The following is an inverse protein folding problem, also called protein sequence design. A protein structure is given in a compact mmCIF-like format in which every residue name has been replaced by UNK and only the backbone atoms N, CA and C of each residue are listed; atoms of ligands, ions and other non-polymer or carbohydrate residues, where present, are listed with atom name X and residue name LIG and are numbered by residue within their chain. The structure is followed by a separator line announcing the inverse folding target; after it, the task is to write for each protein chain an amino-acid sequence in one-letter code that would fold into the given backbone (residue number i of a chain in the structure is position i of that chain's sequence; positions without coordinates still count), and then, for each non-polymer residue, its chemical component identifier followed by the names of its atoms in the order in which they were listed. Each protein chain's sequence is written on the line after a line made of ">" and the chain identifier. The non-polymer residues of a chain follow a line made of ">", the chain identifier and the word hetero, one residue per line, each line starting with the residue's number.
data_IF_498342206851
#
_entry.id   IF_498342206851
#
_cell.length_a   1.000
_cell.length_b   1.000
_cell.length_c   1.000
_cell.angle_alpha   90.00
_cell.angle_beta   90.00
_cell.angle_gamma   90.00
#
_symmetry.space_group_name_H-M   'P 1'
#
loop_
_entity.id
_entity.type
_entity.pdbx_description
1 polymer ?
#
# COMPACT_ATOMS: atom_id res chain seq x y z
N UNK A 1 2.83 9.99 -12.19
CA UNK A 1 3.83 11.01 -11.80
C UNK A 1 5.01 10.02 -12.27
N UNK A 2 6.06 10.91 -12.69
CA UNK A 2 7.43 10.48 -13.40
C UNK A 2 8.11 9.25 -12.44
N UNK A 3 8.92 8.55 -12.92
CA UNK A 3 10.10 7.27 -11.92
C UNK A 3 10.98 8.16 -11.46
N UNK A 4 11.72 9.30 -11.96
CA UNK A 4 12.31 10.02 -11.04
C UNK A 4 11.98 10.83 -10.17
N UNK A 5 10.82 11.20 -9.87
CA UNK A 5 10.37 11.35 -8.62
C UNK A 5 10.40 10.51 -7.64
N UNK A 6 10.05 9.24 -7.66
CA UNK A 6 10.00 8.37 -6.44
C UNK A 6 11.76 8.12 -5.81
N UNK A 7 12.44 8.24 -7.04
CA UNK A 7 14.34 7.80 -6.79
C UNK A 7 14.31 8.82 -5.96
N UNK A 8 14.42 10.23 -6.52
CA UNK A 8 14.47 11.64 -5.61
C UNK A 8 14.02 11.63 -4.35
N UNK A 9 12.98 11.14 -4.02
CA UNK A 9 12.19 11.01 -2.88
C UNK A 9 12.63 9.60 -2.00
N UNK A 10 13.34 8.95 -2.68
CA UNK A 10 14.16 7.59 -1.72
C UNK A 10 15.35 8.34 -1.12
N UNK A 11 16.21 9.03 -2.01
CA UNK A 11 17.12 9.77 -1.91
C UNK A 11 17.24 10.84 -0.58
N UNK A 12 15.87 11.28 -0.62
CA UNK A 12 15.71 12.44 0.14
C UNK A 12 15.49 12.37 1.64
N UNK A 13 15.36 10.77 2.01
CA UNK A 13 14.72 10.28 3.15
C UNK A 13 13.09 10.13 3.12
N UNK A 14 12.67 10.10 2.08
CA UNK A 14 11.43 10.26 2.24
C UNK A 14 10.74 11.74 2.38
N UNK A 15 11.23 12.59 2.48
CA UNK A 15 10.75 13.68 2.59
C UNK A 15 9.85 14.30 2.00
N UNK A 16 8.76 14.57 1.97
CA UNK A 16 7.90 15.65 0.86
C UNK A 16 7.98 16.48 0.76
N UNK A 17 8.25 16.58 -0.59
CA UNK A 17 8.61 18.05 -0.63
C UNK A 17 7.08 18.99 -0.79
N UNK A 18 7.44 20.57 -0.93
CA UNK A 18 6.60 21.57 -1.16
C UNK A 18 5.54 21.25 -2.43
N UNK A 19 4.20 21.09 -2.50
CA UNK A 19 3.32 21.29 -2.97
C UNK A 19 2.77 19.54 -3.43
N UNK A 20 3.29 18.44 -2.72
CA UNK A 20 3.13 16.95 -2.77
C UNK A 20 2.33 16.74 -1.05
N UNK A 21 1.59 15.78 -0.96
CA UNK A 21 0.64 15.73 0.19
C UNK A 21 0.70 13.57 -0.18
N UNK A 22 1.26 13.48 1.37
CA UNK A 22 1.18 11.97 1.81
C UNK A 22 -0.11 11.14 1.22
N UNK A 23 -1.32 11.62 1.44
CA UNK A 23 -2.40 11.04 0.71
C UNK A 23 -2.23 11.14 -0.62
N UNK A 24 -1.98 12.55 -1.60
CA UNK A 24 -1.69 12.25 -3.21
C UNK A 24 -0.69 11.35 -3.72
N UNK A 25 0.54 10.92 -2.93
CA UNK A 25 1.36 10.01 -3.16
C UNK A 25 0.69 8.91 -3.07
N UNK A 26 0.34 8.78 -1.64
CA UNK A 26 -0.47 7.12 -1.41
C UNK A 26 -1.16 7.03 -2.41
N UNK A 27 -2.10 7.75 -3.05
CA UNK A 27 -2.91 7.71 -3.86
C UNK A 27 -2.40 6.78 -5.61
N UNK A 28 -1.46 7.82 -5.72
CA UNK A 28 -0.55 7.47 -6.89
C UNK A 28 -0.37 6.00 -6.65
N UNK A 29 0.99 5.62 -5.52
CA UNK A 29 1.11 4.44 -5.02
C UNK A 29 -0.07 3.22 -5.51
N UNK A 30 -1.26 3.34 -4.84
CA UNK A 30 -2.80 2.48 -4.84
C UNK A 30 -2.86 2.55 -6.65
N UNK A 31 -2.86 3.75 -6.70
CA UNK A 31 -3.13 3.59 -8.52
C UNK A 31 -2.09 2.52 -9.47
N UNK A 32 -0.91 2.35 -8.25
CA UNK A 32 0.24 1.36 -9.25
C UNK A 32 0.05 0.00 -9.19
N UNK A 33 -0.65 -0.36 -8.34
CA UNK A 33 -0.91 -1.93 -8.14
C UNK A 33 -1.52 -2.85 -8.73
N UNK A 34 -2.49 -2.38 -9.70
CA UNK A 34 -2.26 -3.43 -10.92
C UNK A 34 -1.58 -2.89 -12.36
N UNK A 35 -0.54 -2.53 -12.04
CA UNK A 35 0.03 -1.76 -12.77
C UNK A 35 1.12 -3.40 -13.91
N UNK A 36 1.09 -3.68 -14.75
CA UNK A 36 1.94 -4.45 -16.14
C UNK A 36 3.18 -4.14 -15.30
N UNK A 37 3.70 -3.13 -15.40
CA UNK A 37 4.76 -2.74 -15.25
C UNK A 37 5.50 -2.80 -13.93
N UNK A 38 6.67 -3.85 -13.79
CA UNK A 38 7.01 -4.42 -12.50
C UNK A 38 8.20 -3.29 -11.82
N UNK A 39 8.39 -2.32 -12.37
CA UNK A 39 8.90 -1.46 -11.54
C UNK A 39 7.81 -0.36 -11.19
N UNK A 40 6.97 -0.16 -11.63
CA UNK A 40 6.07 1.15 -10.87
C UNK A 40 5.24 0.15 -9.67
N UNK A 41 4.84 -1.16 -9.94
CA UNK A 41 4.27 -1.89 -8.87
C UNK A 41 5.20 -2.29 -7.88
N UNK A 42 6.10 -3.00 -7.81
CA UNK A 42 7.45 -3.77 -7.37
C UNK A 42 8.05 -2.27 -6.59
N UNK A 43 8.92 -2.08 -7.38
CA UNK A 43 10.27 -1.19 -6.70
C UNK A 43 9.51 0.38 -6.32
N UNK A 44 8.63 0.43 -6.82
CA UNK A 44 7.83 2.35 -6.40
C UNK A 44 6.68 1.71 -5.31
N UNK A 45 5.38 1.50 -5.82
CA UNK A 45 4.18 1.18 -5.26
C UNK A 45 4.74 0.45 -3.95
N UNK A 46 5.30 -0.71 -4.02
CA UNK A 46 5.36 -1.69 -2.45
C UNK A 46 6.48 -0.83 -1.84
N UNK A 47 7.53 -0.78 -2.51
CA UNK A 47 8.60 -0.94 -1.59
C UNK A 47 8.73 1.12 -1.10
N UNK A 48 7.75 1.86 -1.82
CA UNK A 48 7.34 3.14 -1.00
C UNK A 48 6.41 3.20 0.32
N UNK A 49 5.38 2.61 -0.22
CA UNK A 49 4.47 2.21 0.70
C UNK A 49 5.04 2.23 1.96
N UNK A 50 6.01 0.71 2.16
CA UNK A 50 6.50 -0.07 3.06
C UNK A 50 7.36 1.16 3.83
N UNK A 51 8.26 1.72 3.03
CA UNK A 51 9.08 3.06 3.65
C UNK A 51 8.27 3.95 4.45
N UNK A 52 6.86 4.43 3.84
CA UNK A 52 6.25 4.98 4.71
C UNK A 52 5.46 4.76 5.87
N UNK A 53 4.80 2.99 5.80
CA UNK A 53 4.48 2.93 7.03
C UNK A 53 5.58 2.54 8.07
N UNK A 54 6.93 1.81 7.93
CA UNK A 54 7.66 1.89 8.30
C UNK A 54 8.22 3.06 9.63
N UNK A 55 8.14 4.26 8.80
CA UNK A 55 8.55 5.65 8.84
C UNK A 55 7.34 6.14 10.14
N UNK A 56 6.45 5.68 10.05
CA UNK A 56 5.03 5.74 10.84
C UNK A 56 4.81 7.59 10.58
N UNK A 57 4.58 7.28 8.92
CA UNK A 57 4.10 8.72 8.25
C UNK A 57 2.58 8.98 8.39
N UNK A 58 1.70 7.77 8.60
CA UNK A 58 0.27 7.49 8.51
C UNK A 58 -0.05 7.91 9.87
N UNK A 59 -1.28 8.68 9.97
CA UNK A 59 -2.56 8.39 11.09
C UNK A 59 -2.89 6.89 11.15
N UNK A 60 -3.61 6.65 12.17
CA UNK A 60 -3.97 5.18 12.41
C UNK A 60 -5.85 5.67 11.77
N UNK A 61 -6.14 6.40 11.14
CA UNK A 61 -7.50 6.95 10.49
C UNK A 61 -6.63 6.62 9.00
N UNK A 62 -5.93 7.18 8.71
CA UNK A 62 -5.21 6.69 7.29
C UNK A 62 -5.14 5.18 7.32
N UNK A 63 -4.29 4.63 7.96
CA UNK A 63 -4.10 3.11 7.87
C UNK A 63 -5.24 2.10 8.04
N UNK A 64 -6.24 2.77 8.46
CA UNK A 64 -8.16 2.41 8.35
C UNK A 64 -8.44 2.74 6.92
N UNK A 65 -8.24 3.58 6.53
CA UNK A 65 -8.89 3.90 5.06
C UNK A 65 -7.98 2.86 4.28
N UNK A 66 -6.84 3.39 4.71
CA UNK A 66 -5.86 2.22 3.61
C UNK A 66 -6.49 0.82 3.76
N UNK A 67 -6.46 -0.32 4.68
CA UNK A 67 -7.11 -1.71 4.64
C UNK A 67 -8.25 -1.63 4.03
N UNK A 68 -9.62 -0.59 4.18
CA UNK A 68 -10.73 -0.72 4.08
C UNK A 68 -10.43 -0.70 2.62
N UNK A 69 -9.80 0.17 1.46
CA UNK A 69 -9.57 0.00 0.25
C UNK A 69 -8.83 -1.22 -0.14
N UNK A 70 -7.50 -1.59 0.19
CA UNK A 70 -7.37 -3.09 -0.31
C UNK A 70 -7.58 -3.79 0.63
N UNK A 71 -8.63 -3.88 1.39
CA UNK A 71 -9.86 -5.37 1.11
C UNK A 71 -10.73 -5.21 -0.25
N UNK A 72 -11.46 -3.75 -0.11
CA UNK A 72 -12.18 -3.92 -1.81
C UNK A 72 -11.71 -4.46 -2.67
N UNK A 73 -10.04 -4.14 -2.82
CA UNK A 73 -9.45 -4.73 -3.76
C UNK A 73 -9.29 -6.29 -4.34
N UNK A 74 -9.94 -6.42 -2.75
CA UNK A 74 -9.70 -8.51 -3.12
C UNK A 74 -10.97 -9.11 -4.03
N UNK A 75 -12.16 -8.00 -3.90
CA UNK A 75 -13.51 -8.43 -4.35
C UNK A 75 -13.41 -8.17 -6.14
N UNK A 76 -12.44 -7.30 -6.77
CA UNK A 76 -12.15 -7.04 -8.26
C UNK A 76 -11.87 -7.89 -8.83
N UNK A 77 -12.72 -7.78 -10.17
CA UNK A 77 -12.20 -8.98 -11.30
C UNK A 77 -11.90 -10.31 -10.76
N UNK A 78 -12.99 -10.59 -9.72
CA UNK A 78 -13.14 -12.45 -9.27
C UNK A 78 -13.63 -12.99 -10.32
N UNK A 79 -12.81 -14.27 -11.22
CA UNK A 79 -13.35 -14.74 -12.34
C UNK A 79 -11.97 -14.51 -13.54
N UNK A 80 -11.60 -13.31 -13.23
CA UNK A 80 -10.61 -12.95 -14.56
C UNK A 80 -9.39 -13.90 -14.18
N UNK A 81 -8.70 -14.55 -15.04
CA UNK A 81 -7.68 -15.21 -15.21
C UNK A 81 -6.51 -14.58 -16.15
N UNK A 82 -5.52 -13.51 -15.64
CA UNK A 82 -4.46 -12.87 -16.39
C UNK A 82 -4.92 -11.69 -17.09
N UNK A 83 -4.76 -10.50 -15.94
CA UNK A 83 -5.31 -9.29 -16.36
C UNK A 83 -4.66 -8.37 -15.24
N UNK A 84 -4.93 -7.17 -15.30
CA UNK A 84 -4.50 -5.94 -14.20
C UNK A 84 -5.39 -6.24 -12.48
N UNK A 85 -6.14 -6.45 -13.41
CA UNK A 85 -7.08 -7.31 -11.75
C UNK A 85 -6.19 -8.37 -10.86
N UNK A 86 -5.31 -9.55 -11.22
CA UNK A 86 -4.99 -10.11 -10.94
C UNK A 86 -3.53 -9.65 -9.95
N UNK A 87 -2.94 -8.75 -10.67
CA UNK A 87 -1.98 -7.81 -9.90
C UNK A 87 -2.81 -6.89 -8.40
N UNK A 88 -3.60 -6.33 -8.99
CA UNK A 88 -4.29 -5.19 -8.46
C UNK A 88 -4.52 -6.43 -6.82
N UNK A 89 -5.08 -7.58 -6.89
CA UNK A 89 -5.28 -8.18 -6.13
C UNK A 89 -4.04 -8.56 -4.96
N UNK A 90 -3.11 -8.87 -5.76
CA UNK A 90 -1.86 -9.57 -5.14
C UNK A 90 -1.14 -8.62 -4.39
N UNK A 91 -1.12 -7.54 -4.88
CA UNK A 91 -0.35 -6.43 -4.62
C UNK A 91 -1.11 -5.44 -3.18
N UNK A 92 -2.58 -5.78 -3.41
CA UNK A 92 -3.26 -5.26 -2.44
C UNK A 92 -3.23 -6.16 -1.02
N UNK A 93 -3.29 -7.60 -1.16
CA UNK A 93 -3.17 -8.68 -0.32
C UNK A 93 -1.31 -8.62 0.15
N UNK A 94 -0.60 -7.87 -0.35
CA UNK A 94 1.00 -8.05 0.05
C UNK A 94 1.15 -6.62 1.07
N UNK A 95 0.53 -5.69 0.39
CA UNK A 95 0.23 -4.01 1.13
C UNK A 95 -0.40 -4.36 2.68
N UNK A 96 -1.59 -5.41 2.31
CA UNK A 96 -2.33 -5.37 3.88
C UNK A 96 -0.90 -6.85 4.98
N UNK A 97 -0.53 -6.91 4.40
CA UNK A 97 0.69 -8.33 5.15
C UNK A 97 1.33 -7.16 5.50
N UNK A 98 1.91 -6.00 4.82
CA UNK A 98 2.92 -5.38 5.40
C UNK A 98 2.36 -4.66 6.60
N UNK A 99 1.17 -3.63 6.17
CA UNK A 99 -0.06 -3.17 7.65
C UNK A 99 0.65 -4.64 8.70
N UNK A 100 0.25 -5.50 8.60
CA UNK A 100 0.19 -6.45 9.88
C UNK A 100 1.16 -6.81 10.33
N UNK A 101 2.14 -6.62 9.71
CA UNK A 101 3.54 -6.83 9.87
C UNK A 101 4.31 -5.70 10.77
N UNK A 102 3.92 -4.75 10.35
CA UNK A 102 3.98 -3.46 11.44
C UNK A 102 3.33 -3.13 13.03
N UNK A 103 2.02 -3.70 12.38
CA UNK A 103 0.89 -3.59 13.06
C UNK A 103 1.00 -4.40 15.01
N UNK A 104 1.66 -5.90 14.18
CA UNK A 104 2.19 -6.54 15.26
C UNK A 104 3.49 -6.57 15.86
N UNK A 105 4.47 -5.15 15.57
CA UNK A 105 5.60 -5.08 16.03
C UNK A 105 5.09 -3.45 17.05
N UNK A 106 4.17 -2.65 16.57
CA UNK A 106 3.86 -1.46 17.16
C UNK A 106 2.02 -1.50 16.78
N UNK A 107 1.42 -1.32 17.83
CA UNK A 107 0.04 -1.21 17.49
C UNK A 107 -0.30 -0.17 16.36
N UNK A 108 -1.02 -0.20 15.03
CA UNK A 108 -1.37 0.83 14.11
C UNK A 108 -2.87 1.03 13.97
N UNK A 109 -3.14 -0.25 14.49
CA UNK A 109 -4.97 -0.24 14.52
C UNK A 109 -5.38 -0.99 15.88
N UNK A 110 -6.66 -0.84 15.67
CA UNK A 110 -7.47 -0.96 17.10
C UNK A 110 -7.59 -2.74 16.66
N UNK A 111 -7.35 -3.30 17.82
CA UNK A 111 -7.68 -4.53 17.73
C UNK A 111 -9.17 -5.35 16.80
N UNK A 112 -10.44 -4.43 16.74
CA UNK A 112 -11.30 -4.76 15.74
C UNK A 112 -11.26 -4.93 14.77
N UNK A 113 -10.21 -4.00 13.94
CA UNK A 113 -9.90 -3.45 12.74
C UNK A 113 -8.52 -4.34 12.59
N UNK A 114 -7.84 -4.74 12.60
CA UNK A 114 -6.53 -5.59 12.27
C UNK A 114 -7.03 -6.51 11.51
N UNK A 115 -6.21 -6.54 10.00
CA UNK A 115 -6.47 -7.58 9.26
C UNK A 115 -6.45 -9.11 9.62
N UNK A 116 -5.91 -9.22 10.64
CA UNK A 116 -5.44 -10.74 11.08
C UNK A 116 -6.61 -11.48 11.02
N UNK A 117 -7.62 -11.12 11.31
CA UNK A 117 -8.71 -11.80 10.86
C UNK A 117 -9.29 -12.67 9.91
N UNK A 118 -8.50 -12.04 8.59
CA UNK A 118 -9.07 -11.96 7.62
C UNK A 118 -7.99 -12.99 7.41
N UNK A 119 -6.70 -12.90 7.44
CA UNK A 119 -5.91 -13.99 7.28
C UNK A 119 -5.85 -15.32 8.34
N UNK A 120 -6.89 -15.49 9.13
CA UNK A 120 -6.77 -16.86 10.17
C UNK A 120 -8.12 -17.34 9.62
N UNK A 121 -9.24 -16.97 8.63
CA UNK A 121 -10.03 -17.97 8.02
C UNK A 121 -9.37 -18.95 7.65
N UNK A 122 -9.11 -20.07 7.83
CA UNK A 122 -9.12 -21.10 7.32
C UNK A 122 -10.33 -21.82 7.16
#
# INVERSE_FOLDING_TARGET
>A
MEKDFWVSLAKDDYKISEGHTLDKLTKTLFGYLNSADPELRDDIAYIVYANFLKREMYSHDDIRAHVEQLLANLDTGTGETESDSVFLRTFSILLLAEIVYNDNKKPLLDKEQSPIHFFQRD
#
